data_IF_012601900192
#
_entry.id   IF_012601900192
#
_cell.length_a   1.000
_cell.length_b   1.000
_cell.length_c   1.000
_cell.angle_alpha   90.00
_cell.angle_beta   90.00
_cell.angle_gamma   90.00
#
_symmetry.space_group_name_H-M   'P 1'
#
loop_
_entity.id
_entity.type
_entity.pdbx_description
1 polymer ?
#
# COMPACT_ATOMS: atom_id res chain seq x y z
N UNK A 1 -12.95 9.46 1.21
CA UNK A 1 -12.42 9.74 2.20
C UNK A 1 -10.81 9.55 2.25
N UNK A 2 -9.94 8.79 1.84
CA UNK A 2 -8.55 9.16 1.46
C UNK A 2 -8.62 10.44 0.04
N UNK A 3 -9.75 10.47 -0.42
CA UNK A 3 -9.13 11.53 -1.69
C UNK A 3 -9.42 12.76 -1.27
N UNK A 4 -9.99 13.17 -0.34
CA UNK A 4 -10.22 14.38 0.61
C UNK A 4 -8.97 14.83 1.09
N UNK A 5 -8.22 13.89 1.90
CA UNK A 5 -7.31 14.06 2.64
C UNK A 5 -5.88 14.10 2.08
N UNK A 6 -6.21 13.87 0.88
CA UNK A 6 -4.83 13.92 -0.17
C UNK A 6 -5.13 15.55 -0.99
N UNK A 7 -5.83 15.58 -1.17
CA UNK A 7 -6.35 16.93 -1.49
C UNK A 7 -5.53 18.28 -1.08
N UNK A 8 -6.33 17.95 0.97
CA UNK A 8 -5.43 19.38 1.45
C UNK A 8 -4.50 18.97 1.85
N UNK A 9 -3.41 17.85 2.12
CA UNK A 9 -2.40 17.32 2.25
C UNK A 9 -0.90 17.40 1.47
N UNK A 10 -1.39 17.61 0.05
CA UNK A 10 -1.04 16.82 -1.15
C UNK A 10 0.20 15.76 -1.45
N UNK A 11 0.36 15.58 -2.42
CA UNK A 11 1.17 14.16 -3.17
C UNK A 11 1.91 13.72 -2.68
N UNK A 12 3.03 14.52 -1.85
CA UNK A 12 4.44 14.43 -1.61
C UNK A 12 4.43 13.70 0.12
N UNK A 13 3.46 13.79 0.71
CA UNK A 13 2.98 13.09 1.99
C UNK A 13 2.05 12.47 1.99
N UNK A 14 1.66 12.27 0.91
CA UNK A 14 0.38 11.16 0.93
C UNK A 14 0.36 9.92 -0.18
N UNK A 15 0.03 8.79 0.39
CA UNK A 15 0.26 8.02 -0.65
C UNK A 15 -0.44 7.14 -0.49
N UNK A 16 -1.39 6.49 -1.27
CA UNK A 16 -3.06 5.82 -1.56
C UNK A 16 -2.75 4.35 -2.58
N UNK A 17 -3.23 3.16 -2.19
CA UNK A 17 -3.01 2.22 -3.15
C UNK A 17 -5.05 2.54 -3.68
N UNK A 18 -5.42 1.54 -4.36
CA UNK A 18 -6.78 1.56 -5.18
C UNK A 18 -8.10 2.06 -4.39
N UNK A 19 -8.88 2.36 -4.89
CA UNK A 19 -9.96 3.21 -4.18
C UNK A 19 -10.63 1.89 -4.05
N UNK A 20 -11.37 1.66 -2.48
CA UNK A 20 -11.99 0.94 -2.45
C UNK A 20 -13.28 0.65 -2.66
N UNK A 21 -13.79 -0.28 -3.91
CA UNK A 21 -14.48 -0.40 -4.29
C UNK A 21 -14.66 -1.85 -4.68
N UNK A 22 -15.94 -2.30 -4.56
CA UNK A 22 -16.30 -3.85 -4.28
C UNK A 22 -15.22 -4.61 -3.59
N UNK A 23 -15.13 -4.95 -2.43
CA UNK A 23 -15.12 -6.41 -2.13
C UNK A 23 -12.70 -6.03 -1.70
N UNK A 24 -12.55 -4.42 -2.60
CA UNK A 24 -11.20 -4.29 -2.70
C UNK A 24 -11.08 -3.24 -1.19
N UNK A 25 -9.77 -3.78 -0.61
CA UNK A 25 -9.38 -2.69 0.27
C UNK A 25 -7.69 -2.35 0.25
N UNK A 26 -8.26 -1.16 -0.07
CA UNK A 26 -7.35 0.19 -0.35
C UNK A 26 -6.68 0.19 0.99
N UNK A 27 -5.16 0.11 1.09
CA UNK A 27 -3.65 0.89 1.65
C UNK A 27 -3.64 2.75 1.62
N UNK A 28 -3.99 2.86 2.78
CA UNK A 28 -3.24 4.53 2.72
C UNK A 28 -1.81 5.19 3.73
N UNK A 29 -1.01 5.82 3.39
CA UNK A 29 0.13 6.15 4.26
C UNK A 29 0.20 8.09 3.74
N UNK A 30 0.47 8.00 5.13
CA UNK A 30 0.76 9.47 5.49
C UNK A 30 1.74 10.16 6.27
N UNK A 31 3.26 9.88 5.57
CA UNK A 31 4.18 10.09 6.73
C UNK A 31 4.43 11.39 7.02
N UNK A 32 4.66 11.96 7.72
CA UNK A 32 5.61 13.06 7.64
C UNK A 32 6.52 13.67 7.38
N UNK A 33 7.01 12.65 7.18
CA UNK A 33 8.44 12.44 6.05
C UNK A 33 8.25 12.41 4.27
N UNK A 34 8.46 13.57 3.61
CA UNK A 34 8.78 13.50 2.30
C UNK A 34 9.12 11.78 1.30
N UNK A 35 8.29 12.02 0.75
CA UNK A 35 8.26 10.03 0.02
C UNK A 35 8.96 10.04 -1.06
N UNK A 36 10.38 10.22 -1.12
CA UNK A 36 10.98 9.86 -3.02
C UNK A 36 10.70 8.83 -3.28
N UNK A 37 9.57 7.58 -3.32
CA UNK A 37 9.58 6.52 -4.21
C UNK A 37 8.61 5.67 -4.06
N UNK A 38 7.80 5.63 -4.77
CA UNK A 38 6.54 4.49 -4.50
C UNK A 38 6.31 3.64 -5.35
N UNK A 39 6.05 2.54 -4.96
CA UNK A 39 5.49 1.32 -5.21
C UNK A 39 4.29 0.77 -5.23
N UNK A 40 3.41 0.32 -6.00
CA UNK A 40 1.76 -0.38 -5.57
C UNK A 40 1.82 -1.45 -6.14
N UNK A 41 0.91 -2.69 -5.04
CA UNK A 41 0.86 -3.73 -6.08
C UNK A 41 -0.48 -4.36 -5.22
N UNK A 42 -1.26 -4.58 -6.31
CA UNK A 42 -2.37 -5.55 -6.20
C UNK A 42 -1.86 -6.90 -5.80
N UNK A 43 -2.29 -7.92 -4.71
CA UNK A 43 -1.99 -9.08 -4.70
C UNK A 43 -3.29 -9.51 -5.16
N UNK A 44 -3.54 -10.20 -6.12
CA UNK A 44 -4.77 -11.36 -6.06
C UNK A 44 -4.92 -12.86 -5.36
N UNK A 45 -6.06 -12.44 -4.62
CA UNK A 45 -6.32 -13.83 -4.18
C UNK A 45 -7.12 -14.41 -4.80
N UNK A 46 -7.03 -15.99 -5.14
CA UNK A 46 -7.60 -17.22 -5.31
C UNK A 46 -9.30 -17.36 -5.46
N UNK A 47 -9.98 -16.57 -3.78
CA UNK A 47 -10.98 -16.46 -3.53
C UNK A 47 -11.56 -14.98 -4.11
N UNK A 48 -11.24 -14.25 -4.72
CA UNK A 48 -12.15 -13.32 -5.79
C UNK A 48 -11.48 -11.98 -4.71
N UNK A 49 -10.59 -12.02 -3.46
CA UNK A 49 -10.58 -10.88 -2.59
C UNK A 49 -9.30 -10.14 -3.49
N UNK A 50 -8.83 -8.68 -3.09
CA UNK A 50 -7.40 -8.45 -3.70
C UNK A 50 -7.08 -7.58 -2.12
N UNK A 51 -5.89 -7.98 -2.07
CA UNK A 51 -4.58 -6.64 -1.08
C UNK A 51 -4.02 -5.74 -1.86
N UNK A 52 -3.75 -5.02 -1.02
CA UNK A 52 -2.92 -3.94 -1.21
C UNK A 52 -1.41 -4.20 -0.59
N UNK A 53 -0.38 -3.97 -1.32
CA UNK A 53 0.90 -3.56 -0.91
C UNK A 53 1.34 -2.04 -1.62
N UNK A 54 2.12 -1.40 -0.23
CA UNK A 54 2.59 -0.01 -1.16
C UNK A 54 3.78 -0.41 -0.23
N UNK A 55 5.03 -0.36 -1.52
CA UNK A 55 6.32 0.17 -1.37
C UNK A 55 6.58 1.53 -0.92
N UNK A 56 7.44 2.22 -0.38
CA UNK A 56 7.36 3.41 0.09
C UNK A 56 9.10 3.46 0.22
N UNK A 57 9.52 4.55 -0.57
CA UNK A 57 10.89 5.34 -0.03
C UNK A 57 10.51 6.99 0.70
N UNK A 58 11.22 6.85 1.85
CA UNK A 58 11.15 7.93 2.53
C UNK A 58 12.89 8.74 3.08
N UNK A 59 12.50 9.69 2.78
CA UNK A 59 14.07 10.62 3.44
C UNK A 59 13.63 11.04 5.28
N UNK A 60 14.26 10.35 6.17
CA UNK A 60 13.77 10.75 7.49
C UNK A 60 15.16 11.29 8.35
N UNK A 61 15.30 12.54 8.36
CA UNK A 61 16.38 12.85 8.39
C UNK A 61 17.70 13.04 8.15
N UNK A 62 17.76 12.95 5.73
CA UNK A 62 18.34 12.43 5.60
C UNK A 62 19.39 10.71 5.74
N UNK A 63 18.44 9.62 6.19
CA UNK A 63 18.29 8.79 5.94
C UNK A 63 17.26 7.95 5.46
N UNK A 64 17.56 7.01 4.29
CA UNK A 64 16.77 6.56 3.14
C UNK A 64 16.30 5.36 4.31
N UNK A 65 14.99 5.44 4.47
CA UNK A 65 13.76 4.22 4.50
C UNK A 65 13.00 3.50 3.98
N UNK A 66 13.01 2.26 3.91
CA UNK A 66 12.34 1.57 2.88
C UNK A 66 11.44 1.14 4.02
N UNK A 67 9.78 1.31 3.73
CA UNK A 67 8.65 0.84 4.38
C UNK A 67 7.67 0.03 3.49
N UNK A 68 7.32 -0.68 3.58
CA UNK A 68 5.88 -1.26 3.13
C UNK A 68 5.01 -1.49 3.89
N UNK A 69 3.99 -1.19 3.48
CA UNK A 69 2.53 -1.40 4.17
C UNK A 69 1.73 -2.30 3.68
N UNK A 70 1.22 -2.91 3.78
CA UNK A 70 0.25 -4.32 3.62
C UNK A 70 -0.88 -4.79 3.69
N UNK A 71 -2.50 -4.72 3.40
CA UNK A 71 -3.50 -4.81 3.73
C UNK A 71 -3.60 -6.27 3.30
N UNK A 72 -3.64 -7.82 3.43
CA UNK A 72 -4.14 -8.93 3.24
C UNK A 72 -5.27 -9.22 2.80
N UNK A 73 -5.91 -10.07 1.80
CA UNK A 73 -7.29 -11.09 2.46
C UNK A 73 -7.47 -10.99 3.64
N UNK A 74 -8.77 -10.92 3.60
CA UNK A 74 -9.71 -11.00 4.93
C UNK A 74 -9.61 -12.70 5.36
N UNK A 75 -9.90 -13.46 4.07
CA UNK A 75 -10.12 -14.90 4.18
C UNK A 75 -8.76 -15.67 3.82
N UNK A 76 -7.95 -16.09 4.66
CA UNK A 76 -6.74 -16.70 4.59
C UNK A 76 -6.67 -18.21 3.72
N UNK A 77 -5.86 -18.12 2.51
CA UNK A 77 -5.75 -19.21 1.02
C UNK A 77 -4.26 -18.98 1.41
N UNK A 78 -4.08 -20.54 1.23
CA UNK A 78 -2.43 -21.29 1.28
C UNK A 78 -1.74 -20.17 0.05
N UNK A 79 -2.13 -20.43 -0.87
CA UNK A 79 -1.74 -19.36 -2.57
C UNK A 79 -1.03 -18.04 -2.15
N UNK A 80 -2.24 -16.77 -0.85
CA UNK A 80 -1.96 -15.88 -1.00
C UNK A 80 -0.61 -15.49 -0.10
N UNK A 81 -0.22 -16.36 1.08
CA UNK A 81 1.29 -16.60 1.35
C UNK A 81 2.18 -16.48 0.45
N UNK A 82 2.66 -17.72 -0.68
CA UNK A 82 2.81 -17.72 -2.05
C UNK A 82 3.51 -16.36 -2.90
N UNK A 83 1.94 -15.97 -2.91
CA UNK A 83 1.90 -14.30 -3.63
C UNK A 83 2.40 -13.20 -2.97
N UNK A 84 2.10 -13.47 -1.48
CA UNK A 84 2.84 -12.52 -0.94
C UNK A 84 4.34 -12.48 -0.88
N UNK A 85 4.97 -13.41 -0.37
CA UNK A 85 6.26 -13.67 -1.04
C UNK A 85 7.04 -13.22 -2.27
N UNK A 86 6.40 -13.74 -3.12
CA UNK A 86 6.53 -13.07 -4.81
C UNK A 86 6.64 -11.05 -5.02
N UNK A 87 5.43 -10.74 -4.21
CA UNK A 87 5.29 -9.60 -4.36
C UNK A 87 6.18 -8.18 -3.49
N UNK A 88 6.47 -9.01 -2.28
CA UNK A 88 7.19 -8.07 -1.11
C UNK A 88 8.55 -8.26 -1.60
N UNK A 89 9.15 -8.55 -2.39
CA UNK A 89 10.66 -8.35 -2.71
C UNK A 89 11.84 -7.10 -2.84
#
# INVERSE_FOLDING_TARGET
MADYIFYHLGFRYTNYDHTALDNTYGCALIPHYPILSVRRYAIPSPLGEMGCVIYNVLDVYSVVMHMYISRFSNTEHWVDGLLRSQFLR
#
